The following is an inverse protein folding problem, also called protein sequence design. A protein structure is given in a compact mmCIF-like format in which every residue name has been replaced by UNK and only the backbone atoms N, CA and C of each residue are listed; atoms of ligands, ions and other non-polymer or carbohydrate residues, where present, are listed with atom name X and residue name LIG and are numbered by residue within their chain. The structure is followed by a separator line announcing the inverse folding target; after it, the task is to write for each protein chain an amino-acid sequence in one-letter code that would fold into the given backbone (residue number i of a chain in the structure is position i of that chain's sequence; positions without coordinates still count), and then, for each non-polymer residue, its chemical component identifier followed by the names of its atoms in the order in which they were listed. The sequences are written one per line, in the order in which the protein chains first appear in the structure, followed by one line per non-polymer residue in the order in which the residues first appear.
data_IF_962524437208
#
_entry.id   IF_962524437208
#
_cell.length_a   1.000
_cell.length_b   1.000
_cell.length_c   1.000
_cell.angle_alpha   90.00
_cell.angle_beta   90.00
_cell.angle_gamma   90.00
#
_symmetry.space_group_name_H-M   'P 1'
#
loop_
_entity.id
_entity.type
_entity.pdbx_description
1 polymer ?
#
# COMPACT_ATOMS: atom_id res chain seq x y z
N UNK A 1 -19.23 -48.64 -35.20
CA UNK A 1 -18.25 -48.63 -36.31
C UNK A 1 -17.13 -47.35 -35.67
N UNK A 2 -16.08 -48.05 -35.35
CA UNK A 2 -14.52 -46.82 -34.27
C UNK A 2 -13.67 -46.93 -35.38
N UNK A 3 -13.33 -45.90 -35.25
CA UNK A 3 -11.78 -45.52 -36.06
C UNK A 3 -11.46 -44.00 -35.37
N UNK A 4 -10.19 -43.18 -35.59
CA UNK A 4 -9.05 -43.62 -34.63
C UNK A 4 -8.69 -42.00 -34.04
N UNK A 5 -8.02 -41.90 -33.15
CA UNK A 5 -6.63 -42.22 -32.27
C UNK A 5 -5.70 -41.29 -33.21
N UNK A 6 -5.66 -40.29 -32.05
CA UNK A 6 -4.56 -39.27 -32.48
C UNK A 6 -3.44 -39.55 -31.48
N UNK A 7 -2.42 -39.85 -31.99
CA UNK A 7 -1.01 -40.12 -31.10
C UNK A 7 -0.51 -38.68 -31.03
N UNK A 8 0.21 -38.22 -29.69
CA UNK A 8 1.39 -37.65 -29.11
C UNK A 8 2.21 -37.64 -29.74
N UNK A 9 3.31 -37.23 -30.05
CA UNK A 9 4.80 -37.46 -30.10
C UNK A 9 5.43 -36.52 -28.98
N UNK A 10 6.22 -36.94 -28.15
CA UNK A 10 7.17 -36.15 -27.40
C UNK A 10 8.94 -35.19 -28.35
N UNK A 11 8.80 -34.42 -28.23
CA UNK A 11 9.94 -33.18 -28.86
C UNK A 11 11.27 -33.73 -27.71
N UNK A 12 12.37 -34.30 -28.71
CA UNK A 12 13.80 -33.96 -28.05
C UNK A 12 14.40 -33.08 -26.82
N UNK A 13 15.06 -33.51 -25.80
CA UNK A 13 15.71 -32.57 -25.66
C UNK A 13 16.81 -32.14 -26.10
N UNK A 14 17.12 -30.78 -25.94
CA UNK A 14 18.60 -29.72 -26.43
C UNK A 14 19.45 -29.96 -24.97
N UNK A 15 20.94 -30.68 -24.85
CA UNK A 15 21.63 -30.39 -24.26
C UNK A 15 22.55 -29.12 -23.53
N UNK A 16 22.69 -29.03 -21.94
CA UNK A 16 23.04 -28.19 -21.78
C UNK A 16 24.93 -28.35 -21.18
N UNK A 17 24.87 -26.76 -21.87
CA UNK A 17 26.59 -26.65 -21.76
C UNK A 17 27.26 -26.98 -20.90
N UNK A 18 28.33 -27.66 -20.63
CA UNK A 18 29.56 -27.85 -19.17
C UNK A 18 30.39 -26.35 -19.59
N UNK A 19 30.44 -25.97 -18.38
CA UNK A 19 31.47 -24.66 -18.43
C UNK A 19 32.60 -25.79 -17.79
N UNK A 20 34.19 -25.81 -18.58
CA UNK A 20 35.63 -26.40 -17.71
C UNK A 20 36.53 -25.44 -18.17
N UNK A 21 37.72 -25.45 -16.98
CA UNK A 21 38.92 -24.94 -17.58
C UNK A 21 38.57 -23.39 -16.51
N UNK A 22 39.85 -23.41 -15.99
CA UNK A 22 41.11 -23.81 -15.39
C UNK A 22 42.19 -23.49 -13.90
N UNK A 23 42.79 -24.09 -13.39
CA UNK A 23 43.74 -24.51 -13.28
C UNK A 23 44.99 -23.32 -12.92
N UNK A 24 46.04 -22.93 -12.36
CA UNK A 24 47.09 -22.41 -12.28
C UNK A 24 47.58 -21.38 -10.97
N UNK A 25 48.20 -21.97 -9.75
CA UNK A 25 49.89 -22.00 -9.61
C UNK A 25 50.23 -22.65 -8.63
N UNK A 26 51.01 -23.32 -8.41
CA UNK A 26 52.17 -23.58 -7.53
C UNK A 26 52.78 -23.91 -5.59
N UNK A 27 52.78 -25.01 -5.83
CA UNK A 27 53.73 -25.68 -4.42
C UNK A 27 54.89 -25.51 -4.85
N UNK A 28 55.13 -24.76 -3.26
CA UNK A 28 56.52 -24.97 -2.31
C UNK A 28 56.38 -25.53 -0.79
N UNK A 29 56.83 -26.86 -1.01
CA UNK A 29 56.35 -27.25 0.49
C UNK A 29 58.47 -27.34 2.06
N UNK A 30 57.82 -27.58 3.01
CA UNK A 30 58.71 -28.40 3.62
C UNK A 30 58.04 -28.89 4.93
N UNK A 31 58.47 -29.73 5.60
CA UNK A 31 58.35 -31.15 6.56
C UNK A 31 58.07 -30.25 7.66
N UNK A 32 56.75 -31.08 8.39
CA UNK A 32 56.96 -31.12 10.15
C UNK A 32 56.16 -31.74 10.82
N UNK A 33 56.36 -33.23 10.76
CA UNK A 33 55.27 -34.09 12.29
C UNK A 33 55.14 -33.80 13.13
N UNK A 34 53.82 -33.31 13.97
CA UNK A 34 53.29 -33.90 15.17
C UNK A 34 51.84 -34.08 15.29
N UNK A 35 51.68 -34.88 16.39
CA UNK A 35 50.33 -34.85 16.32
C UNK A 35 49.47 -33.79 17.12
N UNK A 36 48.31 -34.04 17.21
CA UNK A 36 46.79 -33.66 18.30
C UNK A 36 46.24 -32.45 18.72
N UNK A 37 44.91 -32.86 18.95
CA UNK A 37 43.88 -32.36 19.55
C UNK A 37 42.94 -31.16 18.68
N UNK A 38 41.47 -31.59 18.30
CA UNK A 38 40.73 -31.20 18.31
C UNK A 38 40.24 -29.42 19.03
N UNK A 39 40.27 -28.51 18.38
CA UNK A 39 39.22 -27.40 18.78
C UNK A 39 38.07 -26.76 17.93
N UNK A 40 36.95 -27.46 18.34
CA UNK A 40 35.67 -26.88 17.53
C UNK A 40 35.65 -25.70 18.10
N UNK A 41 36.28 -24.40 17.31
CA UNK A 41 35.78 -23.26 17.64
C UNK A 41 34.93 -23.31 17.17
N UNK A 42 33.37 -23.08 17.54
CA UNK A 42 32.40 -22.64 16.85
C UNK A 42 31.97 -20.67 16.55
N UNK A 43 32.77 -21.12 15.20
CA UNK A 43 31.99 -20.33 14.01
C UNK A 43 30.76 -19.95 13.91
N UNK A 44 30.32 -19.46 14.49
CA UNK A 44 28.95 -18.64 14.23
C UNK A 44 29.23 -17.52 13.05
N UNK A 45 28.71 -18.20 11.79
CA UNK A 45 28.86 -17.27 10.30
C UNK A 45 27.66 -17.12 10.64
N UNK A 46 26.83 -15.60 11.11
CA UNK A 46 25.48 -15.07 9.78
C UNK A 46 26.02 -15.41 8.57
N UNK A 47 25.55 -16.16 7.65
CA UNK A 47 25.03 -15.77 6.18
C UNK A 47 23.48 -15.15 6.02
N UNK A 48 23.60 -13.45 5.84
CA UNK A 48 22.61 -13.26 5.73
C UNK A 48 22.16 -13.30 4.07
N UNK A 49 21.24 -14.10 4.07
CA UNK A 49 20.61 -14.43 2.71
C UNK A 49 19.15 -13.46 2.40
N UNK A 50 19.71 -12.35 1.73
CA UNK A 50 19.01 -11.23 1.16
C UNK A 50 17.48 -11.71 0.09
N UNK A 51 16.28 -11.84 0.55
CA UNK A 51 15.26 -12.53 -0.55
C UNK A 51 15.01 -11.02 -0.47
N UNK A 52 14.69 -9.83 -1.50
CA UNK A 52 14.06 -8.96 -1.82
C UNK A 52 12.50 -9.34 -1.98
N UNK A 53 11.34 -9.65 -1.11
CA UNK A 53 10.35 -9.70 -1.40
C UNK A 53 9.73 -8.38 -1.11
N UNK A 54 9.98 -7.48 -2.15
CA UNK A 54 9.54 -5.64 -2.09
C UNK A 54 7.82 -6.12 -2.48
N UNK A 55 6.91 -5.83 -1.63
CA UNK A 55 5.89 -5.90 -2.14
C UNK A 55 4.97 -4.64 -1.28
N UNK A 56 5.14 -3.70 -2.04
CA UNK A 56 3.82 -2.80 -1.92
C UNK A 56 2.50 -3.32 -1.79
N UNK A 57 1.91 -3.37 -0.35
CA UNK A 57 0.52 -3.74 -0.50
C UNK A 57 -0.30 -2.95 -0.84
N UNK A 58 -0.86 -3.32 -2.71
CA UNK A 58 -1.88 -2.56 -3.17
C UNK A 58 -2.97 -3.13 -1.99
N UNK A 59 -4.21 -2.11 -1.47
CA UNK A 59 -5.21 -2.07 -1.02
C UNK A 59 -6.02 -3.62 -1.47
N UNK A 60 -5.96 -3.37 -2.76
CA UNK A 60 -6.83 -4.27 -3.34
C UNK A 60 -6.27 -5.49 -3.11
N UNK A 61 -5.20 -5.96 -2.93
CA UNK A 61 -4.32 -7.34 -2.51
C UNK A 61 -4.42 -7.90 -1.07
N UNK A 62 -4.18 -6.47 -0.74
CA UNK A 62 -4.77 -6.74 1.17
C UNK A 62 -6.23 -7.80 1.31
N UNK A 63 -7.03 -6.54 0.48
CA UNK A 63 -8.39 -7.09 1.22
C UNK A 63 -8.44 -8.23 0.26
N UNK A 64 -8.73 -8.72 -0.89
CA UNK A 64 -8.93 -10.31 -1.66
C UNK A 64 -7.99 -11.06 -1.03
N UNK A 65 -7.07 -11.00 -0.25
CA UNK A 65 -6.19 -11.71 1.16
C UNK A 65 -6.94 -11.96 2.33
N UNK A 66 -7.77 -10.91 2.53
CA UNK A 66 -8.64 -10.43 4.28
C UNK A 66 -9.81 -11.47 3.38
N UNK A 67 -10.38 -11.00 2.97
CA UNK A 67 -11.73 -11.60 2.30
C UNK A 67 -11.85 -13.13 1.92
N UNK A 68 -10.82 -13.62 1.70
CA UNK A 68 -10.47 -15.23 1.45
C UNK A 68 -9.76 -15.69 2.82
N UNK A 69 -9.69 -15.35 3.84
CA UNK A 69 -9.52 -15.07 5.32
C UNK A 69 -10.39 -15.22 5.54
N UNK A 70 -11.47 -14.37 5.76
CA UNK A 70 -12.72 -14.44 6.29
C UNK A 70 -13.77 -15.41 6.04
N UNK A 71 -13.33 -15.84 4.71
CA UNK A 71 -14.69 -16.94 4.24
C UNK A 71 -14.35 -18.67 4.41
N UNK A 72 -12.58 -18.48 5.26
CA UNK A 72 -12.08 -19.59 5.63
C UNK A 72 -12.44 -19.79 7.09
N UNK A 73 -13.32 -18.48 7.57
CA UNK A 73 -13.23 -18.22 9.45
C UNK A 73 -14.55 -18.23 9.91
N UNK A 74 -15.51 -18.22 8.92
CA UNK A 74 -16.92 -17.78 9.44
C UNK A 74 -17.99 -18.77 9.82
N UNK A 75 -16.90 -20.18 10.60
CA UNK A 75 -18.31 -21.23 10.60
C UNK A 75 -18.35 -21.52 11.91
N UNK A 76 -17.56 -20.98 13.17
CA UNK A 76 -17.86 -20.67 14.53
C UNK A 76 -18.03 -19.77 15.59
N UNK A 77 -19.68 -19.65 15.67
CA UNK A 77 -19.85 -18.79 16.99
C UNK A 77 -19.27 -17.68 17.10
N UNK A 78 -20.49 -16.54 17.62
CA UNK A 78 -20.40 -15.28 18.08
C UNK A 78 -20.72 -15.10 19.75
N UNK A 79 -21.18 -14.20 20.73
CA UNK A 79 -21.59 -13.86 22.09
C UNK A 79 -20.97 -12.76 22.70
N UNK A 80 -21.32 -11.68 23.04
CA UNK A 80 -21.02 -10.03 23.45
C UNK A 80 -20.67 -9.97 25.08
N UNK A 81 -20.53 -8.97 25.34
CA UNK A 81 -20.06 -8.42 26.32
C UNK A 81 -18.97 -7.48 27.09
N UNK A 82 -18.45 -6.72 26.91
CA UNK A 82 -18.38 -5.29 27.95
C UNK A 82 -17.57 -4.94 29.24
N UNK A 83 -17.06 -4.42 30.04
CA UNK A 83 -17.16 -3.00 30.06
C UNK A 83 -15.54 -2.28 30.61
N UNK A 84 -14.91 -1.79 30.24
CA UNK A 84 -14.50 -0.02 30.51
C UNK A 84 -13.43 0.59 31.75
N UNK A 85 -12.35 0.87 30.98
CA UNK A 85 -11.98 2.55 31.78
C UNK A 85 -10.56 2.62 31.21
N UNK A 86 -9.73 3.83 31.09
CA UNK A 86 -9.66 5.02 31.22
C UNK A 86 -8.81 6.02 30.75
N UNK A 87 -9.36 7.20 29.80
CA UNK A 87 -8.23 8.37 29.65
C UNK A 87 -6.99 8.62 29.28
N UNK A 88 -5.97 9.38 28.84
CA UNK A 88 -4.89 9.89 29.03
C UNK A 88 -4.39 10.62 27.64
N UNK A 89 -4.65 11.72 26.99
CA UNK A 89 -4.17 12.23 25.76
C UNK A 89 -2.88 13.99 26.25
N UNK A 90 -2.56 13.81 24.48
CA UNK A 90 -1.86 15.17 24.62
C UNK A 90 -1.16 15.12 23.09
N UNK A 91 -1.38 15.95 22.22
CA UNK A 91 -0.95 16.71 21.26
C UNK A 91 -0.05 16.72 20.05
N UNK A 92 -0.96 17.07 18.91
CA UNK A 92 -0.10 17.40 17.48
C UNK A 92 0.20 18.44 17.32
N UNK A 93 0.49 18.41 15.93
CA UNK A 93 1.06 19.22 15.18
C UNK A 93 0.84 19.78 13.88
N UNK A 94 0.79 21.32 12.92
CA UNK A 94 0.18 21.64 13.06
C UNK A 94 -0.30 22.13 11.77
N UNK A 95 -2.06 22.33 12.02
CA UNK A 95 -2.69 22.66 10.94
C UNK A 95 -2.94 24.25 10.28
N UNK A 96 -2.45 24.24 8.71
CA UNK A 96 -2.89 25.26 8.03
C UNK A 96 -2.96 25.02 6.87
N UNK A 97 -4.23 25.60 6.25
CA UNK A 97 -4.42 25.85 5.00
C UNK A 97 -5.93 25.22 4.04
N UNK A 98 -6.93 25.44 4.46
CA UNK A 98 -8.68 25.60 4.09
C UNK A 98 -8.68 23.73 3.26
N UNK A 99 -9.60 23.50 4.02
CA UNK A 99 -10.57 22.22 3.47
C UNK A 99 -10.71 22.39 2.26
N UNK A 100 -10.33 20.87 1.26
CA UNK A 100 -9.97 20.99 -0.46
C UNK A 100 -11.79 20.33 -0.43
N UNK A 101 -12.56 21.03 -1.07
CA UNK A 101 -13.60 20.97 -1.88
C UNK A 101 -14.23 20.32 -3.32
N UNK A 102 -14.76 19.02 -3.14
CA UNK A 102 -14.81 18.43 -4.79
C UNK A 102 -15.99 19.80 -5.18
N UNK A 103 -15.16 19.59 -6.69
CA UNK A 103 -15.89 20.35 -7.20
C UNK A 103 -16.99 19.13 -8.32
N UNK A 104 -16.01 18.43 -8.84
CA UNK A 104 -16.53 17.07 -9.94
C UNK A 104 -16.20 16.13 -10.27
N UNK A 105 -16.11 15.16 -10.15
CA UNK A 105 -16.13 13.37 -10.59
C UNK A 105 -16.32 12.84 -11.79
N UNK A 106 -15.37 12.28 -12.47
CA UNK A 106 -15.68 11.43 -13.50
C UNK A 106 -14.58 10.18 -13.41
N UNK A 107 -14.91 9.13 -14.08
CA UNK A 107 -14.12 7.77 -14.22
C UNK A 107 -12.41 7.73 -14.31
N UNK A 108 -12.44 9.31 -14.70
CA UNK A 108 -10.91 9.36 -14.70
C UNK A 108 -10.85 9.85 -13.55
N UNK A 109 -11.27 10.78 -12.77
CA UNK A 109 -10.63 11.08 -11.72
C UNK A 109 -11.62 12.42 -10.81
N UNK A 110 -11.07 13.22 -9.94
CA UNK A 110 -12.16 14.07 -9.36
C UNK A 110 -10.99 15.20 -9.06
N UNK A 111 -12.08 16.49 -9.44
CA UNK A 111 -11.73 18.23 -9.31
C UNK A 111 -11.76 18.55 -7.61
N UNK A 112 -10.72 18.99 -7.22
CA UNK A 112 -11.26 19.64 -6.10
C UNK A 112 -10.57 21.00 -6.16
N UNK A 113 -11.26 22.10 -5.35
CA UNK A 113 -11.24 23.29 -5.30
C UNK A 113 -10.24 23.43 -3.56
N UNK A 114 -9.73 24.18 -3.82
CA UNK A 114 -8.89 24.26 -2.41
C UNK A 114 -8.86 26.02 -2.17
N UNK A 115 -9.34 26.77 -0.92
CA UNK A 115 -9.26 28.36 -1.42
C UNK A 115 -9.24 28.67 0.12
N UNK A 116 -8.57 30.24 -0.13
CA UNK A 116 -7.94 30.62 1.69
C UNK A 116 -9.37 31.64 2.18
N UNK A 117 -10.08 31.02 3.11
CA UNK A 117 -11.10 31.56 3.24
C UNK A 117 -10.69 33.06 4.16
N UNK A 118 -9.62 33.26 4.41
CA UNK A 118 -8.66 34.48 5.25
C UNK A 118 -8.63 35.49 3.95
N UNK A 119 -8.53 34.77 3.09
CA UNK A 119 -7.82 36.08 1.82
C UNK A 119 -8.73 35.67 0.40
N UNK A 120 -10.05 36.17 0.54
CA UNK A 120 -10.51 35.73 -0.71
C UNK A 120 -9.79 36.19 -2.21
N UNK A 121 -10.14 35.48 -3.45
CA UNK A 121 -9.44 36.25 -4.40
C UNK A 121 -7.84 35.37 -4.46
N UNK A 122 -7.30 35.05 -3.28
CA UNK A 122 -5.77 33.94 -3.08
C UNK A 122 -5.42 33.23 -3.13
N UNK A 123 -4.45 32.42 -3.57
CA UNK A 123 -4.20 30.88 -3.36
C UNK A 123 -5.36 29.96 -3.52
N UNK A 124 -5.97 30.42 -4.36
CA UNK A 124 -7.36 29.66 -5.19
C UNK A 124 -6.56 28.49 -5.81
N UNK A 125 -6.50 27.45 -5.67
CA UNK A 125 -6.38 26.26 -6.50
C UNK A 125 -7.26 25.35 -6.79
N UNK A 126 -7.31 24.43 -8.02
CA UNK A 126 -7.93 23.42 -8.43
C UNK A 126 -6.78 22.04 -8.30
N UNK A 127 -7.07 21.17 -8.25
CA UNK A 127 -6.23 19.94 -8.33
C UNK A 127 -7.27 18.98 -9.10
N UNK A 128 -6.74 18.31 -9.92
CA UNK A 128 -7.24 17.20 -10.19
C UNK A 128 -6.26 15.78 -9.50
N UNK A 129 -7.23 14.67 -9.23
CA UNK A 129 -6.94 13.35 -8.90
C UNK A 129 -7.26 12.52 -9.30
N UNK A 130 -6.38 11.59 -9.96
CA UNK A 130 -7.26 10.34 -10.68
C UNK A 130 -7.09 9.43 -9.93
N UNK A 131 -8.12 8.70 -10.83
CA UNK A 131 -8.37 7.41 -10.03
C UNK A 131 -7.49 6.30 -10.44
N UNK A 132 -7.04 6.30 -11.05
CA UNK A 132 -5.63 5.06 -11.01
C UNK A 132 -4.42 5.64 -10.23
N UNK A 133 -4.12 4.77 -9.59
CA UNK A 133 -2.44 4.75 -9.02
C UNK A 133 -1.64 5.02 -9.90
N UNK A 134 -0.51 5.69 -9.61
CA UNK A 134 0.46 6.04 -11.18
C UNK A 134 0.85 6.80 -11.88
N UNK A 135 -0.85 7.43 -11.92
CA UNK A 135 -1.44 8.70 -12.82
C UNK A 135 -0.64 9.85 -12.70
N UNK A 136 -0.08 10.44 -13.36
CA UNK A 136 0.01 11.91 -12.85
C UNK A 136 -1.28 12.62 -13.14
N UNK A 137 -1.22 13.51 -12.06
CA UNK A 137 -2.02 14.58 -10.90
C UNK A 137 -1.93 15.77 -11.71
N UNK A 138 -2.84 16.44 -11.93
CA UNK A 138 -2.84 17.87 -12.48
C UNK A 138 -3.08 19.05 -11.68
N UNK A 139 -2.49 20.52 -11.14
CA UNK A 139 -2.80 20.98 -10.71
C UNK A 139 -2.94 22.72 -11.01
N UNK A 140 -4.07 23.34 -10.69
CA UNK A 140 -3.63 24.92 -12.03
C UNK A 140 -4.40 25.70 -10.08
N UNK A 141 -2.88 26.36 -10.05
CA UNK A 141 -2.50 27.36 -8.73
C UNK A 141 -2.82 28.98 -9.45
N UNK A 142 -3.39 29.18 -8.60
CA UNK A 142 -4.20 30.91 -8.95
C UNK A 142 -2.67 31.78 -8.21
N UNK A 143 -2.38 32.97 -8.45
CA UNK A 143 -1.61 33.98 -7.05
C UNK A 143 -2.10 33.62 -5.56
N UNK A 144 -0.96 33.79 -5.09
CA UNK A 144 -0.66 34.21 -3.91
C UNK A 144 -0.53 35.49 -3.39
N UNK A 145 -0.15 35.62 -1.71
CA UNK A 145 0.15 37.30 -1.04
C UNK A 145 1.70 37.41 -1.62
N UNK A 146 2.56 36.20 -2.04
CA UNK A 146 3.85 36.29 -2.20
C UNK A 146 4.38 36.36 -3.48
N UNK A 147 3.37 36.02 -4.09
CA UNK A 147 3.53 35.48 -6.14
C UNK A 147 2.21 36.21 -6.80
N UNK A 148 2.54 37.25 -7.72
CA UNK A 148 1.04 37.36 -8.80
C UNK A 148 1.27 36.48 -9.69
N UNK A 149 2.34 35.40 -9.90
CA UNK A 149 2.17 34.32 -11.15
C UNK A 149 1.68 33.55 -10.26
N UNK A 150 0.80 32.27 -11.69
CA UNK A 150 -0.03 31.92 -11.74
C UNK A 150 1.07 30.65 -12.30
N UNK A 151 0.72 28.92 -11.35
CA UNK A 151 1.24 27.83 -12.28
C UNK A 151 0.46 27.01 -12.30
N UNK A 152 0.67 25.95 -13.44
CA UNK A 152 0.25 24.60 -13.79
C UNK A 152 1.26 23.52 -13.47
N UNK A 153 0.65 22.86 -12.17
CA UNK A 153 1.65 21.55 -12.02
C UNK A 153 0.82 20.04 -12.00
N UNK A 154 2.09 19.53 -12.50
CA UNK A 154 1.77 18.60 -12.72
C UNK A 154 2.56 17.37 -11.70
N UNK A 155 2.26 16.38 -11.03
CA UNK A 155 2.45 15.62 -9.87
C UNK A 155 2.87 13.71 -10.02
N UNK A 156 3.81 13.58 -10.28
CA UNK A 156 3.63 11.82 -10.65
C UNK A 156 5.17 11.19 -10.57
N UNK A 157 4.60 9.84 -10.94
CA UNK A 157 5.72 8.92 -10.73
C UNK A 157 6.52 8.95 -12.12
N UNK A 158 5.97 9.33 -13.00
CA UNK A 158 6.25 9.63 -14.91
C UNK A 158 7.65 11.10 -14.98
N UNK A 159 7.39 11.81 -13.81
CA UNK A 159 7.72 12.59 -14.11
C UNK A 159 9.45 12.56 -13.57
N UNK A 160 10.81 12.93 -14.16
CA UNK A 160 11.58 12.30 -13.09
C UNK A 160 11.73 13.74 -11.99
N UNK A 161 12.72 12.81 -10.65
CA UNK A 161 12.85 13.56 -9.45
C UNK A 161 13.90 14.11 -9.79
N UNK A 162 14.17 15.74 -8.62
CA UNK A 162 15.04 16.33 -8.99
C UNK A 162 14.78 16.98 -7.20
N UNK A 163 16.72 17.39 -7.01
CA UNK A 163 16.76 17.80 -5.76
C UNK A 163 16.55 19.19 -5.55
N UNK A 164 16.93 19.41 -6.41
CA UNK A 164 16.72 21.39 -6.79
C UNK A 164 15.63 21.45 -7.66
N UNK A 165 15.12 22.87 -7.93
CA UNK A 165 14.60 23.62 -9.16
C UNK A 165 15.42 23.43 -10.43
N UNK A 166 15.28 23.04 -10.77
CA UNK A 166 16.12 23.30 -12.61
C UNK A 166 15.03 23.55 -13.73
N UNK A 167 15.20 24.52 -14.52
CA UNK A 167 14.84 25.31 -15.89
C UNK A 167 14.44 23.77 -16.88
N UNK A 168 13.70 23.14 -17.22
CA UNK A 168 13.27 22.14 -18.44
C UNK A 168 12.35 22.42 -19.50
N UNK A 169 12.58 22.52 -20.94
CA UNK A 169 11.83 22.56 -21.71
C UNK A 169 10.56 21.05 -21.88
N UNK A 170 9.81 21.66 -22.03
CA UNK A 170 8.71 20.56 -22.00
C UNK A 170 7.63 20.46 -23.60
N UNK A 171 7.36 19.34 -24.21
CA UNK A 171 6.58 19.12 -25.61
C UNK A 171 5.47 19.07 -24.65
N UNK A 172 4.32 19.21 -25.01
CA UNK A 172 2.93 19.06 -24.95
C UNK A 172 2.57 19.03 -26.31
N UNK A 173 1.85 17.40 -26.08
CA UNK A 173 1.12 16.51 -27.42
C UNK A 173 -0.16 16.74 -27.09
N UNK A 174 -1.05 16.90 -27.67
CA UNK A 174 -2.65 16.77 -27.56
C UNK A 174 -3.25 16.13 -28.98
N UNK A 175 -4.38 15.61 -28.41
CA UNK A 175 -5.17 15.47 -29.96
C UNK A 175 -5.41 16.22 -30.77
N UNK A 176 -4.91 15.98 -32.17
CA UNK A 176 -5.53 16.55 -33.39
C UNK A 176 -4.71 18.14 -32.81
N UNK A 177 -3.71 18.50 -32.32
CA UNK A 177 -2.87 19.80 -32.20
C UNK A 177 -1.65 19.55 -32.73
N UNK A 178 -0.76 20.39 -33.13
CA UNK A 178 0.44 20.77 -32.88
C UNK A 178 0.81 20.63 -31.74
N UNK A 179 2.49 20.09 -31.74
CA UNK A 179 3.50 19.61 -30.41
C UNK A 179 3.36 21.15 -30.16
N UNK A 180 3.33 21.71 -28.76
CA UNK A 180 3.82 22.93 -28.30
C UNK A 180 4.97 22.77 -27.15
N UNK A 181 6.06 23.59 -27.48
CA UNK A 181 6.52 23.82 -26.35
C UNK A 181 6.51 24.26 -25.14
N UNK A 182 6.75 23.81 -24.00
CA UNK A 182 6.59 24.57 -22.91
C UNK A 182 8.01 24.93 -21.92
N UNK A 183 8.08 26.60 -21.67
CA UNK A 183 9.21 26.20 -20.43
C UNK A 183 8.45 25.73 -19.66
N UNK A 184 9.21 25.07 -18.41
CA UNK A 184 8.59 24.68 -16.83
C UNK A 184 9.87 24.93 -16.36
N UNK A 185 9.55 24.93 -14.85
CA UNK A 185 10.29 24.22 -13.83
C UNK A 185 10.37 23.03 -12.98
N UNK A 186 11.40 22.05 -13.51
CA UNK A 186 11.38 20.75 -12.69
C UNK A 186 11.73 21.35 -10.99
N UNK A 187 10.07 20.65 -9.98
CA UNK A 187 10.75 21.58 -8.90
C UNK A 187 11.15 20.06 -7.64
N UNK A 188 11.32 20.50 -6.20
CA UNK A 188 12.36 19.28 -5.98
C UNK A 188 11.05 18.70 -5.27
N UNK A 189 10.90 16.99 -5.74
CA UNK A 189 10.12 15.96 -5.27
C UNK A 189 10.06 15.68 -4.16
N UNK A 190 9.02 14.82 -3.75
CA UNK A 190 9.27 14.05 -2.36
C UNK A 190 10.00 12.93 -2.36
N UNK A 191 11.18 12.70 -1.50
CA UNK A 191 12.30 11.61 -1.75
C UNK A 191 12.02 10.53 -1.15
N UNK A 192 10.67 10.46 -0.56
CA UNK A 192 9.92 9.18 0.34
C UNK A 192 9.23 8.51 -0.83
N UNK A 193 8.74 8.64 -1.83
CA UNK A 193 7.69 8.50 -3.20
C UNK A 193 8.30 8.64 -4.18
N UNK A 194 9.41 9.39 -4.30
CA UNK A 194 10.41 9.61 -5.75
C UNK A 194 9.31 10.08 -6.85
N UNK A 195 8.17 10.48 -6.41
CA UNK A 195 7.32 11.40 -7.44
C UNK A 195 8.57 12.95 -7.78
N UNK A 196 7.97 13.08 -9.15
CA UNK A 196 8.54 14.44 -9.67
C UNK A 196 7.34 15.56 -9.70
N UNK A 197 7.70 16.77 -9.77
CA UNK A 197 6.93 18.05 -9.40
C UNK A 197 7.46 18.95 -11.23
N UNK A 198 6.73 18.96 -11.61
CA UNK A 198 6.98 19.91 -13.02
C UNK A 198 5.92 21.22 -12.87
N UNK A 199 6.58 22.70 -12.80
CA UNK A 199 5.85 23.67 -12.64
C UNK A 199 6.12 24.31 -14.40
N UNK A 200 4.63 24.55 -14.41
CA UNK A 200 4.70 25.44 -15.74
C UNK A 200 3.94 26.74 -15.89
N UNK A 201 4.65 27.63 -15.65
CA UNK A 201 4.05 29.35 -15.14
C UNK A 201 3.29 29.87 -16.17
N UNK A 202 2.34 29.78 -15.49
CA UNK A 202 0.60 30.92 -16.07
C UNK A 202 1.26 32.48 -16.14
N UNK A 203 1.18 32.53 -17.16
CA UNK A 203 1.55 34.02 -17.50
C UNK A 203 -0.30 34.61 -17.05
N UNK A 204 -1.30 34.96 -17.64
CA UNK A 204 -2.55 35.44 -17.25
C UNK A 204 -3.25 33.89 -17.32
N UNK A 205 -3.46 33.41 -15.86
CA UNK A 205 -4.11 32.27 -15.78
C UNK A 205 -5.83 32.45 -16.36
N UNK A 206 -6.71 33.43 -16.72
CA UNK A 206 -7.96 33.05 -17.45
C UNK A 206 -7.99 32.95 -18.61
N UNK A 207 -6.52 33.46 -19.38
CA UNK A 207 -6.64 33.27 -20.72
C UNK A 207 -6.20 31.51 -21.11
N UNK A 208 -4.84 31.08 -20.17
CA UNK A 208 -4.33 30.18 -20.20
C UNK A 208 -5.79 29.51 -19.42
N UNK A 209 -6.34 28.91 -18.42
CA UNK A 209 -7.81 28.14 -18.62
C UNK A 209 -8.85 28.01 -19.69
N UNK A 210 -9.22 29.56 -20.28
CA UNK A 210 -9.86 29.29 -21.84
C UNK A 210 -9.43 28.64 -22.67
N UNK A 211 -8.24 28.49 -23.02
CA UNK A 211 -7.49 27.72 -23.94
C UNK A 211 -7.31 26.08 -23.68
N UNK A 212 -7.49 25.61 -21.98
CA UNK A 212 -7.49 24.26 -21.71
C UNK A 212 -8.97 23.80 -22.48
N UNK A 213 -9.00 22.47 -22.96
CA UNK A 213 -9.94 21.80 -23.28
C UNK A 213 -10.48 21.24 -21.87
N UNK A 214 -11.87 21.00 -21.77
CA UNK A 214 -12.66 20.54 -20.46
C UNK A 214 -12.50 19.26 -20.40
N UNK A 215 -11.64 18.45 -21.27
CA UNK A 215 -11.60 17.25 -21.18
C UNK A 215 -10.29 16.59 -22.23
N UNK A 216 -9.78 15.92 -21.41
CA UNK A 216 -8.25 15.37 -22.69
C UNK A 216 -8.41 13.52 -21.84
N UNK A 217 -8.10 12.88 -22.46
CA UNK A 217 -7.95 11.42 -22.49
C UNK A 217 -6.52 10.81 -23.02
N UNK A 218 -6.10 11.68 -24.12
CA UNK A 218 -4.37 11.51 -24.72
C UNK A 218 -3.32 12.33 -24.29
N UNK A 219 -3.14 13.23 -23.56
CA UNK A 219 -2.67 14.48 -23.50
C UNK A 219 -1.39 13.76 -23.00
N UNK A 220 0.09 14.16 -23.21
CA UNK A 220 1.57 13.48 -23.46
C UNK A 220 2.06 15.55 -23.13
N UNK A 221 2.95 14.78 -21.91
CA UNK A 221 4.15 16.00 -21.44
C UNK A 221 5.21 14.86 -21.74
N UNK A 222 6.03 15.61 -22.29
CA UNK A 222 7.40 14.88 -22.86
C UNK A 222 8.33 15.60 -22.87
N UNK A 223 9.70 15.50 -21.48
CA UNK A 223 10.62 16.06 -21.34
C UNK A 223 11.15 15.38 -22.43
N UNK A 224 12.39 16.06 -22.56
CA UNK A 224 13.86 15.87 -23.99
C UNK A 224 14.35 14.82 -23.22
N UNK A 225 14.59 14.24 -22.08
CA UNK A 225 15.52 13.25 -21.49
C UNK A 225 14.70 12.63 -20.49
N UNK A 226 13.20 12.36 -20.62
CA UNK A 226 12.74 11.00 -20.04
C UNK A 226 11.35 10.63 -21.10
N UNK A 227 10.63 9.57 -20.93
CA UNK A 227 9.61 9.20 -21.65
C UNK A 227 8.34 10.15 -21.54
N UNK A 228 7.67 9.98 -22.53
CA UNK A 228 6.38 10.94 -22.35
C UNK A 228 5.44 10.15 -21.34
N UNK A 229 4.58 11.43 -20.87
CA UNK A 229 4.06 10.40 -19.59
C UNK A 229 2.42 11.06 -19.79
N UNK A 230 1.54 10.36 -19.98
CA UNK A 230 0.45 10.26 -20.07
C UNK A 230 -0.69 11.33 -18.71
N UNK A 231 -1.33 12.35 -19.25
CA UNK A 231 -2.18 12.68 -18.17
C UNK A 231 -3.80 12.84 -18.96
N UNK A 232 -4.15 12.69 -17.82
CA UNK A 232 -5.94 12.19 -18.47
C UNK A 232 -6.53 12.95 -17.57
N UNK A 233 -8.03 14.05 -17.44
CA UNK A 233 -8.86 14.25 -16.92
C UNK A 233 -10.54 14.52 -17.61
N UNK A 234 -10.98 14.74 -16.93
CA UNK A 234 -12.58 15.14 -17.38
C UNK A 234 -12.89 16.17 -16.47
N UNK A 235 -13.84 16.89 -16.84
CA UNK A 235 -14.33 18.12 -16.08
C UNK A 235 -13.72 19.70 -15.66
N UNK A 236 -12.67 19.52 -16.54
CA UNK A 236 -12.50 20.64 -16.62
C UNK A 236 -13.41 21.95 -16.50
N UNK A 237 -14.30 21.59 -17.43
CA UNK A 237 -15.49 22.99 -17.42
C UNK A 237 -15.62 23.62 -15.88
N UNK A 238 -16.24 22.12 -15.05
CA UNK A 238 -16.81 22.92 -14.25
C UNK A 238 -15.42 23.74 -12.68
N UNK A 239 -14.04 23.00 -12.55
CA UNK A 239 -13.15 23.16 -12.27
C UNK A 239 -13.19 24.42 -12.55
N UNK A 240 -12.76 24.90 -13.52
CA UNK A 240 -12.46 26.36 -14.30
C UNK A 240 -13.52 27.01 -14.04
N UNK A 241 -14.82 26.81 -14.12
CA UNK A 241 -15.97 27.98 -13.48
C UNK A 241 -15.37 27.93 -11.54
N UNK A 242 -15.35 27.06 -11.45
CA UNK A 242 -15.49 27.39 -9.74
C UNK A 242 -13.47 27.90 -9.01
N UNK A 243 -12.80 27.47 -10.02
CA UNK A 243 -11.59 28.48 -9.79
C UNK A 243 -11.49 30.05 -10.09
N UNK A 244 -12.36 30.39 -11.26
CA UNK A 244 -12.24 31.67 -11.82
C UNK A 244 -13.43 32.41 -10.32
N UNK A 245 -14.30 31.77 -10.09
CA UNK A 245 -15.65 32.12 -8.98
C UNK A 245 -14.44 32.45 -8.24
N UNK A 246 -13.49 31.78 -7.71
CA UNK A 246 -12.44 31.81 -6.49
C UNK A 246 -11.42 32.75 -6.11
N UNK A 247 -10.58 33.26 -7.79
CA UNK A 247 -10.45 34.15 -7.93
C UNK A 247 -11.00 35.22 -8.16
N UNK A 248 -12.64 35.83 -8.06
CA UNK A 248 -13.23 36.64 -8.26
C UNK A 248 -13.48 36.73 -6.50
N UNK A 249 -13.19 36.20 -6.06
CA UNK A 249 -13.38 36.39 -4.51
C UNK A 249 -14.40 35.63 -3.63
N UNK A 250 -15.00 35.03 -4.66
CA UNK A 250 -16.65 34.28 -4.42
C UNK A 250 -16.31 32.74 -3.33
N UNK A 251 -16.85 32.76 -2.91
CA UNK A 251 -16.98 31.15 -1.96
C UNK A 251 -17.29 30.28 -2.56
N UNK A 252 -16.57 29.15 -2.92
CA UNK A 252 -17.15 27.79 -3.48
C UNK A 252 -17.84 27.09 -2.51
N UNK A 253 -19.34 26.90 -2.84
CA UNK A 253 -20.55 26.36 -2.12
C UNK A 253 -20.48 24.35 -2.06
N UNK A 254 -19.25 24.14 -2.72
CA UNK A 254 -18.86 22.71 -2.75
C UNK A 254 -19.08 21.86 -1.55
N UNK A 255 -19.33 20.69 -1.56
CA UNK A 255 -19.07 19.66 -0.36
C UNK A 255 -17.50 19.52 0.00
N UNK A 256 -17.16 19.11 0.76
CA UNK A 256 -15.20 18.69 1.43
C UNK A 256 -15.31 17.42 0.74
N UNK A 257 -14.08 16.95 0.83
CA UNK A 257 -14.21 15.52 0.49
C UNK A 257 -15.29 14.83 1.36
N UNK A 258 -14.75 14.87 2.38
CA UNK A 258 -15.43 14.46 3.50
C UNK A 258 -16.70 14.24 3.57
N UNK A 259 -17.39 15.05 2.85
CA UNK A 259 -19.12 15.32 3.07
C UNK A 259 -19.84 14.43 2.02
N UNK A 260 -18.84 14.89 0.67
CA UNK A 260 -18.79 14.23 -0.75
C UNK A 260 -18.50 12.84 -0.71
N UNK A 261 -17.90 11.93 0.13
CA UNK A 261 -17.84 10.59 1.09
C UNK A 261 -19.12 10.20 1.55
N UNK A 262 -19.68 11.44 2.07
CA UNK A 262 -20.47 10.87 3.10
C UNK A 262 -21.85 10.64 1.92
N UNK A 263 -21.93 10.67 1.20
CA UNK A 263 -23.07 10.15 0.44
C UNK A 263 -23.34 9.05 -0.22
N UNK A 264 -21.30 8.61 0.06
CA UNK A 264 -21.45 7.21 -0.57
C UNK A 264 -21.51 6.16 1.07
N UNK A 265 -21.58 6.73 1.72
CA UNK A 265 -21.67 6.32 3.54
C UNK A 265 -21.93 7.32 4.36
N UNK A 266 -23.00 7.03 5.34
CA UNK A 266 -23.68 7.73 6.38
C UNK A 266 -22.18 8.07 7.16
N UNK A 267 -22.22 9.10 7.54
CA UNK A 267 -21.20 9.55 8.50
C UNK A 267 -21.89 9.36 9.48
N UNK A 268 -21.45 8.81 11.33
CA UNK A 268 -21.16 8.96 12.28
C UNK A 268 -20.18 10.19 13.00
N UNK A 269 -20.48 9.99 14.26
CA UNK A 269 -19.58 10.86 15.23
C UNK A 269 -18.92 10.14 16.00
N UNK A 270 -18.80 8.20 16.03
CA UNK A 270 -18.04 7.57 16.95
C UNK A 270 -16.86 7.63 16.06
N UNK A 271 -15.98 6.86 17.12
CA UNK A 271 -14.84 6.11 16.67
C UNK A 271 -14.20 4.64 17.11
N UNK A 272 -13.52 4.25 16.68
CA UNK A 272 -12.90 2.72 16.26
C UNK A 272 -11.18 3.38 16.38
N UNK A 273 -10.63 2.91 17.67
CA UNK A 273 -9.06 2.68 17.76
C UNK A 273 -9.24 1.85 18.70
N UNK A 274 -7.84 1.59 18.66
CA UNK A 274 -6.99 0.08 18.92
C UNK A 274 -5.54 -0.34 18.87
N UNK A 275 -5.12 -0.95 18.97
CA UNK A 275 -4.03 -1.71 18.71
C UNK A 275 -4.01 -2.95 18.18
N UNK A 276 -3.06 -3.25 17.01
CA UNK A 276 -2.56 -4.58 16.19
C UNK A 276 -1.03 -5.17 16.57
N UNK A 277 -1.81 -6.49 17.14
CA UNK A 277 -0.26 -7.27 17.36
C UNK A 277 -0.59 -8.33 17.41
N UNK A 278 0.84 -9.42 17.02
CA UNK A 278 0.33 -10.97 17.06
C UNK A 278 1.50 -11.08 18.18
N UNK A 279 0.89 -12.75 19.09
CA UNK A 279 2.10 -13.25 19.72
C UNK A 279 1.55 -14.49 19.57
N UNK A 280 2.64 -15.17 19.18
CA UNK A 280 2.83 -16.91 19.08
C UNK A 280 2.40 -17.53 19.98
N UNK A 281 2.73 -17.14 21.77
CA UNK A 281 2.33 -17.83 22.53
C UNK A 281 1.72 -16.47 24.22
N UNK A 282 1.04 -17.44 25.20
CA UNK A 282 0.99 -16.64 26.07
C UNK A 282 2.31 -15.89 26.51
N UNK A 283 3.17 -16.08 26.40
CA UNK A 283 4.98 -15.28 26.95
C UNK A 283 5.85 -14.73 25.82
N UNK A 284 5.07 -15.15 24.46
CA UNK A 284 6.24 -14.37 23.74
C UNK A 284 5.90 -13.11 23.50
N UNK A 285 7.09 -12.43 22.92
CA UNK A 285 7.11 -11.18 22.62
C UNK A 285 6.15 -10.39 21.59
N UNK A 286 5.42 -9.60 21.63
CA UNK A 286 4.49 -8.95 20.43
C UNK A 286 5.16 -8.56 19.43
N UNK A 287 4.57 -9.14 18.30
CA UNK A 287 4.93 -8.88 16.88
C UNK A 287 4.05 -7.46 16.51
N UNK A 288 4.34 -6.30 16.07
CA UNK A 288 3.63 -5.33 15.55
C UNK A 288 3.68 -4.98 13.97
N UNK A 289 2.60 -4.33 13.45
CA UNK A 289 2.66 -4.30 12.27
C UNK A 289 3.57 -2.32 11.63
N UNK A 290 4.76 -2.68 11.39
CA UNK A 290 5.35 -1.38 10.89
C UNK A 290 4.49 -0.53 10.69
N UNK A 291 4.91 0.81 11.62
CA UNK A 291 4.39 2.35 11.33
C UNK A 291 4.07 2.82 10.19
N UNK A 292 3.54 3.69 9.49
CA UNK A 292 2.87 4.16 8.32
C UNK A 292 2.44 2.98 7.68
N UNK A 293 2.34 2.11 7.97
CA UNK A 293 1.66 0.53 7.30
C UNK A 293 0.31 0.68 7.14
N UNK A 294 -0.62 0.21 5.66
CA UNK A 294 -1.83 0.07 5.81
C UNK A 294 -2.47 -1.11 6.77
N UNK A 295 -1.86 -2.00 7.71
CA UNK A 295 -2.03 -3.27 8.01
C UNK A 295 -3.39 -3.70 8.42
N UNK A 296 -3.92 -2.53 9.18
CA UNK A 296 -5.73 -2.69 8.99
C UNK A 296 -6.30 -2.16 8.85
N UNK A 297 -7.39 -3.01 8.54
CA UNK A 297 -8.89 -2.58 7.35
C UNK A 297 -9.96 -2.89 8.55
N UNK A 298 -10.67 -2.24 8.06
CA UNK A 298 -11.94 -1.81 8.79
C UNK A 298 -13.53 -2.44 7.69
N UNK A 299 -14.09 -2.99 7.80
CA UNK A 299 -15.43 -3.74 6.99
C UNK A 299 -16.74 -3.37 7.63
N UNK A 300 -17.42 -2.29 7.14
CA UNK A 300 -18.73 -2.20 7.70
C UNK A 300 -19.98 -3.22 7.10
N UNK A 301 -20.26 -3.79 8.51
CA UNK A 301 -21.44 -4.78 8.01
C UNK A 301 -22.33 -4.67 7.78
N UNK A 302 -22.89 -3.62 7.13
CA UNK A 302 -24.53 -3.62 6.35
C UNK A 302 -25.09 -4.65 5.48
N UNK A 303 -26.34 -4.90 5.40
CA UNK A 303 -27.33 -5.86 4.72
C UNK A 303 -26.73 -5.73 3.73
N UNK A 304 -26.32 -4.93 2.81
CA UNK A 304 -25.95 -4.87 1.50
C UNK A 304 -24.62 -5.91 1.48
N UNK A 305 -23.77 -5.44 2.41
CA UNK A 305 -22.21 -6.61 2.59
C UNK A 305 -22.72 -7.46 2.52
N UNK A 306 -23.54 -8.13 3.48
CA UNK A 306 -23.62 -9.10 4.26
C UNK A 306 -24.29 -9.88 3.01
N UNK A 307 -25.22 -9.66 2.77
CA UNK A 307 -26.27 -10.38 1.54
C UNK A 307 -25.05 -10.30 0.39
N UNK A 308 -23.92 -9.83 0.00
CA UNK A 308 -23.02 -10.12 -0.93
C UNK A 308 -21.77 -11.28 -0.55
N UNK A 309 -21.92 -11.04 0.69
CA UNK A 309 -21.18 -11.58 1.37
C UNK A 309 -21.03 -13.41 1.29
N UNK A 310 -22.23 -13.38 1.80
CA UNK A 310 -22.81 -14.78 1.88
C UNK A 310 -23.47 -15.26 0.36
N UNK A 311 -23.31 -14.51 -0.86
CA UNK A 311 -23.38 -14.90 -2.53
C UNK A 311 -22.49 -15.25 -2.15
N UNK A 312 -20.97 -14.52 -1.87
CA UNK A 312 -19.91 -15.00 -2.44
C UNK A 312 -19.24 -16.05 -1.91
N UNK A 313 -19.49 -16.63 -0.51
CA UNK A 313 -19.56 -17.46 0.26
C UNK A 313 -20.04 -18.98 -0.02
N UNK A 314 -21.51 -19.09 -0.85
CA UNK A 314 -21.95 -19.86 -1.91
C UNK A 314 -21.39 -20.27 -2.77
N UNK A 315 -20.61 -19.40 -3.61
CA UNK A 315 -20.44 -19.37 -4.58
C UNK A 315 -18.77 -19.79 -4.66
N UNK A 316 -18.37 -19.98 -3.70
CA UNK A 316 -16.69 -20.30 -3.02
C UNK A 316 -15.40 -20.42 -4.26
N UNK A 317 -15.93 -18.75 -4.75
CA UNK A 317 -15.42 -18.37 -5.74
C UNK A 317 -15.52 -16.65 -5.50
N UNK A 318 -14.05 -15.74 -4.99
CA UNK A 318 -14.08 -14.88 -5.30
C UNK A 318 -14.44 -14.44 -6.11
N UNK A 319 -15.26 -13.11 -6.60
CA UNK A 319 -15.06 -12.71 -7.97
C UNK A 319 -13.93 -11.99 -8.23
N UNK A 320 -13.27 -11.47 -9.58
CA UNK A 320 -11.75 -10.90 -10.39
C UNK A 320 -12.23 -9.28 -9.73
N UNK A 321 -13.26 -8.82 -9.88
CA UNK A 321 -13.49 -8.07 -9.12
C UNK A 321 -14.95 -7.58 -8.35
N UNK A 322 -13.92 -6.81 -7.05
CA UNK A 322 -15.37 -6.35 -6.31
C UNK A 322 -16.35 -5.21 -6.73
N UNK A 323 -17.51 -5.30 -6.45
CA UNK A 323 -18.28 -4.75 -7.34
C UNK A 323 -17.90 -3.19 -6.86
N UNK A 324 -18.10 -2.28 -6.92
CA UNK A 324 -17.55 -0.84 -6.46
C UNK A 324 -18.75 -0.48 -5.46
N UNK A 325 -19.96 -0.85 -5.61
CA UNK A 325 -21.02 -0.97 -4.83
C UNK A 325 -20.56 -0.97 -3.44
N UNK A 326 -19.72 -2.08 -3.57
CA UNK A 326 -19.18 -2.99 -1.90
C UNK A 326 -17.91 -2.64 -1.53
N UNK A 327 -17.22 -2.12 -2.46
CA UNK A 327 -15.79 -1.38 -2.16
C UNK A 327 -16.26 -0.73 -1.04
N UNK A 328 -17.07 0.75 -1.23
CA UNK A 328 -17.36 1.50 -0.25
C UNK A 328 -17.82 1.14 1.29
N UNK A 329 -17.94 -0.10 1.52
CA UNK A 329 -17.93 -0.70 2.91
C UNK A 329 -16.68 -1.12 3.68
N UNK A 330 -15.38 -0.91 2.45
CA UNK A 330 -14.01 -1.07 2.87
C UNK A 330 -13.40 0.31 3.26
N UNK A 331 -12.79 0.27 4.31
CA UNK A 331 -11.48 1.42 5.47
C UNK A 331 -10.70 0.66 5.62
N UNK A 332 -9.26 1.74 5.24
CA UNK A 332 -7.95 1.41 5.78
C UNK A 332 -7.44 2.55 6.37
N UNK A 333 -6.69 2.03 7.72
CA UNK A 333 -6.02 3.63 8.54
C UNK A 333 -4.68 2.47 8.41
N UNK A 334 -3.76 4.37 9.08
CA UNK A 334 -2.49 3.53 9.42
C UNK A 334 -2.15 3.06 10.65
N UNK A 335 -0.78 2.65 10.49
CA UNK A 335 -0.61 2.34 11.86
C UNK A 335 0.53 3.89 12.04
N UNK A 336 -0.25 4.05 13.88
CA UNK A 336 0.04 5.26 14.16
C UNK A 336 1.83 5.41 14.54
N UNK A 337 2.16 4.22 15.52
CA UNK A 337 3.55 4.26 15.71
C UNK A 337 3.96 2.86 15.91
N UNK A 338 5.14 2.44 16.55
CA UNK A 338 5.48 0.89 16.45
C UNK A 338 5.06 -0.08 17.29
N UNK A 339 4.00 0.78 18.63
CA UNK A 339 3.55 -0.35 18.96
C UNK A 339 2.02 -0.76 18.50
N UNK A 340 1.68 -0.22 17.12
CA UNK A 340 0.71 -1.33 16.15
C UNK A 340 -0.62 -0.24 16.43
N UNK A 341 -0.62 1.17 17.10
CA UNK A 341 -1.74 1.61 17.79
C UNK A 341 -2.57 2.38 16.05
N UNK A 342 -3.64 2.70 16.25
CA UNK A 342 -4.39 2.73 14.76
C UNK A 342 -5.96 3.37 15.26
N UNK A 343 -6.64 4.39 14.42
CA UNK A 343 -7.75 4.98 14.81
C UNK A 343 -8.17 4.73 13.48
N UNK A 344 -10.04 4.96 13.48
CA UNK A 344 -10.71 4.94 12.18
C UNK A 344 -11.83 6.15 13.18
N UNK A 345 -11.98 7.04 12.47
CA UNK A 345 -12.96 8.69 12.77
C UNK A 345 -14.10 8.39 12.35
N UNK A 346 -15.18 9.15 12.39
CA UNK A 346 -16.67 9.24 11.95
C UNK A 346 -17.18 8.10 11.34
N UNK A 347 -17.00 7.25 12.39
CA UNK A 347 -18.15 5.73 12.13
C UNK A 347 -19.33 5.88 12.28
N UNK A 348 -20.47 5.67 11.92
CA UNK A 348 -21.49 5.29 12.28
C UNK A 348 -21.91 4.24 13.05
N UNK A 349 -23.18 4.42 13.78
CA UNK A 349 -23.69 2.76 14.61
C UNK A 349 -23.65 1.89 13.54
N UNK A 350 -23.15 1.08 14.12
CA UNK A 350 -23.12 -0.31 13.46
C UNK A 350 -22.41 -1.88 13.77
N UNK A 351 -22.39 -2.91 13.03
CA UNK A 351 -21.50 -3.38 13.06
C UNK A 351 -20.20 -3.60 11.90
N UNK A 352 -19.14 -3.91 12.42
CA UNK A 352 -17.95 -3.84 11.92
C UNK A 352 -16.95 -4.88 11.76
N UNK A 353 -16.21 -5.42 11.04
CA UNK A 353 -15.04 -6.62 11.24
C UNK A 353 -13.92 -6.00 10.89
N UNK A 354 -12.84 -5.87 11.72
CA UNK A 354 -11.73 -5.27 11.60
C UNK A 354 -10.83 -6.52 11.49
N UNK A 355 -10.11 -5.99 10.31
CA UNK A 355 -8.94 -7.27 10.22
C UNK A 355 -7.82 -6.56 10.01
N UNK A 356 -6.81 -7.45 10.28
CA UNK A 356 -5.17 -7.20 10.47
C UNK A 356 -4.39 -8.12 9.48
N UNK A 357 -3.30 -8.04 8.41
CA UNK A 357 -2.92 -8.04 7.76
C UNK A 357 -1.37 -7.67 7.59
N UNK A 358 -0.91 -8.57 7.69
CA UNK A 358 1.00 -7.75 8.03
C UNK A 358 1.78 -9.16 7.70
N UNK A 359 3.28 -8.98 7.73
CA UNK A 359 4.33 -10.11 7.54
C UNK A 359 4.89 -9.42 9.15
N UNK A 360 5.98 -10.52 9.75
CA UNK A 360 7.13 -10.15 10.65
C UNK A 360 8.17 -11.11 10.47
N UNK A 361 9.32 -11.03 11.52
CA UNK A 361 10.55 -11.54 11.15
C UNK A 361 10.33 -12.89 12.07
N UNK A 362 10.45 -13.86 11.69
CA UNK A 362 10.55 -14.93 12.59
C UNK A 362 11.95 -16.00 12.57
N UNK A 363 12.32 -16.59 13.25
CA UNK A 363 13.56 -17.28 13.32
C UNK A 363 13.40 -18.42 13.19
N UNK A 364 13.87 -19.30 12.28
CA UNK A 364 13.34 -20.88 11.69
C UNK A 364 14.70 -21.50 12.36
N UNK A 365 14.92 -22.42 12.93
CA UNK A 365 15.42 -23.51 12.91
C UNK A 365 15.28 -24.56 12.19
N UNK A 366 16.87 -24.87 11.41
CA UNK A 366 16.45 -26.13 10.40
C UNK A 366 17.75 -27.10 10.82
N UNK A 367 17.67 -28.15 10.86
CA UNK A 367 18.43 -29.13 11.17
C UNK A 367 19.09 -29.34 9.53
N UNK A 368 19.93 -29.59 9.21
CA UNK A 368 20.58 -30.13 8.22
C UNK A 368 21.69 -30.63 8.92
N UNK A 369 21.71 -32.09 7.74
CA UNK A 369 22.46 -33.35 7.61
C UNK A 369 23.89 -32.75 7.33
N UNK A 370 25.03 -32.71 7.90
CA UNK A 370 26.10 -31.63 7.16
C UNK A 370 27.20 -33.20 7.42
N UNK A 371 26.98 -34.40 7.90
CA UNK A 371 28.24 -35.17 7.80
C UNK A 371 27.42 -36.69 8.11
N UNK A 372 27.90 -37.52 8.26
CA UNK A 372 27.49 -39.15 8.52
C UNK A 372 28.56 -40.02 8.92
N UNK A 373 28.71 -40.65 10.10
CA UNK A 373 29.83 -41.22 10.52
C UNK A 373 29.37 -42.74 10.90
N UNK A 374 30.11 -43.35 9.88
CA UNK A 374 29.30 -44.84 10.00
C UNK A 374 30.48 -45.66 10.82
N UNK A 375 29.83 -46.13 12.09
CA UNK A 375 30.45 -47.31 12.51
C UNK A 375 30.47 -48.66 12.68
N UNK A 376 31.86 -49.06 12.71
CA UNK A 376 32.34 -50.11 13.03
C UNK A 376 32.51 -50.83 14.33
N UNK A 377 32.47 -52.46 13.92
CA UNK A 377 32.65 -53.15 15.20
C UNK A 377 33.96 -54.06 14.12
N UNK A 378 35.27 -54.19 14.75
CA UNK A 378 36.47 -54.48 14.17
C UNK A 378 36.32 -54.30 12.56
N UNK A 379 36.04 -55.16 11.32
CA UNK A 379 36.07 -55.10 10.21
C UNK A 379 34.89 -54.84 9.92
N UNK A 380 33.77 -54.74 10.77
CA UNK A 380 32.36 -54.81 9.95
C UNK A 380 31.54 -53.84 10.13
N UNK A 381 31.34 -52.77 9.11
CA UNK A 381 30.39 -52.33 9.16
C UNK A 381 28.80 -52.52 9.81
N UNK A 382 28.14 -51.58 11.34
CA UNK A 382 27.77 -51.95 11.70
C UNK A 382 26.38 -50.96 11.84
N UNK A 383 26.09 -49.88 11.09
CA UNK A 383 25.75 -48.56 11.15
C UNK A 383 26.09 -47.50 10.79
N UNK A 384 25.17 -46.24 10.28
CA UNK A 384 25.99 -44.95 10.20
C UNK A 384 25.02 -43.81 11.52
N UNK A 385 25.51 -42.93 12.07
CA UNK A 385 24.63 -41.69 12.69
C UNK A 385 25.30 -40.25 12.01
N UNK A 386 23.89 -40.05 11.45
CA UNK A 386 23.97 -38.66 11.12
C UNK A 386 23.89 -37.47 11.64
N UNK A 387 25.37 -36.97 11.35
CA UNK A 387 25.78 -35.28 12.48
C UNK A 387 25.17 -34.39 11.79
N UNK A 388 24.05 -34.08 12.29
CA UNK A 388 22.83 -32.76 11.85
C UNK A 388 23.80 -31.43 12.54
N UNK A 389 23.34 -30.70 11.80
CA UNK A 389 23.89 -29.07 12.14
C UNK A 389 22.54 -28.29 12.36
N UNK A 390 22.65 -27.46 12.97
CA UNK A 390 21.28 -26.13 13.54
C UNK A 390 21.64 -25.13 12.86
N UNK A 391 20.79 -24.86 11.77
CA UNK A 391 21.01 -23.45 11.25
C UNK A 391 19.75 -22.28 11.39
N UNK A 392 20.21 -21.88 12.09
CA UNK A 392 19.35 -20.34 12.02
C UNK A 392 18.49 -19.26 10.91
N UNK A 393 17.57 -19.49 10.47
CA UNK A 393 17.35 -18.65 9.42
C UNK A 393 16.11 -17.75 9.78
N UNK A 394 16.60 -16.44 9.16
CA UNK A 394 15.23 -15.12 9.40
C UNK A 394 14.39 -15.37 8.66
N UNK A 395 13.06 -15.62 8.42
CA UNK A 395 12.29 -15.42 7.43
C UNK A 395 11.34 -14.52 7.61
N UNK A 396 10.33 -14.29 6.85
CA UNK A 396 9.08 -13.36 6.88
C UNK A 396 8.09 -14.18 6.46
N UNK A 397 6.95 -14.33 7.40
CA UNK A 397 6.05 -14.63 8.07
C UNK A 397 4.79 -13.90 7.98
N UNK A 398 4.27 -14.18 6.83
CA UNK A 398 2.38 -12.98 6.87
C UNK A 398 1.62 -14.14 7.93
N UNK A 399 1.13 -12.76 8.63
CA UNK A 399 -0.50 -13.31 9.41
C UNK A 399 -1.68 -12.44 9.04
N UNK A 400 -3.18 -12.89 9.33
CA UNK A 400 -3.60 -12.19 9.23
C UNK A 400 -4.81 -12.75 10.15
N UNK A 401 -5.81 -11.94 10.16
CA UNK A 401 -6.40 -12.17 11.66
C UNK A 401 -8.10 -11.21 11.75
N UNK A 402 -8.95 -11.38 12.38
CA UNK A 402 -10.41 -10.55 12.22
C UNK A 402 -10.57 -10.55 13.55
N UNK A 403 -11.40 -9.64 13.82
CA UNK A 403 -12.52 -9.34 14.98
C UNK A 403 -13.23 -8.85 14.60
N UNK A 404 -14.59 -9.13 14.96
CA UNK A 404 -15.82 -8.04 14.84
C UNK A 404 -16.01 -7.06 16.08
N UNK A 405 -16.53 -5.73 15.95
CA UNK A 405 -16.83 -4.56 16.87
C UNK A 405 -18.46 -4.38 16.21
N UNK A 406 -19.00 -3.71 17.47
CA UNK A 406 -20.32 -3.30 17.15
C UNK A 406 -20.03 -1.60 18.27
N UNK A 407 -20.54 -0.52 17.24
CA UNK A 407 -20.64 0.63 17.87
C UNK A 407 -22.27 0.82 17.80
N UNK A 408 -22.60 0.92 19.28
CA UNK A 408 -24.04 0.60 19.37
C UNK A 408 -24.56 1.85 19.43
N UNK A 409 -24.16 3.23 19.50
CA UNK A 409 -24.86 4.38 19.29
C UNK A 409 -23.40 5.61 18.76
N UNK A 410 -23.96 6.26 17.62
CA UNK A 410 -23.28 7.37 17.49
C UNK A 410 -22.69 8.59 18.49
N UNK A 411 -21.47 8.75 18.30
CA UNK A 411 -20.76 9.43 19.36
C UNK A 411 -19.79 8.76 20.36
N UNK A 412 -20.11 7.19 20.73
CA UNK A 412 -18.94 6.54 21.10
C UNK A 412 -17.63 6.28 20.78
N UNK A 413 -16.58 5.88 22.10
CA UNK A 413 -15.32 5.27 20.72
C UNK A 413 -15.09 4.65 21.74
N UNK A 414 -14.71 3.59 20.55
CA UNK A 414 -14.38 1.80 21.00
C UNK A 414 -13.34 1.70 20.91
N UNK A 415 -12.74 0.73 22.02
CA UNK A 415 -11.13 0.50 21.93
C UNK A 415 -10.96 -0.91 21.77
N UNK A 416 -10.02 -1.25 20.69
CA UNK A 416 -10.15 -2.62 19.97
C UNK A 416 -7.98 -3.05 20.54
N UNK A 417 -8.01 -4.09 21.03
CA UNK A 417 -7.00 -5.42 21.08
C UNK A 417 -7.56 -6.47 20.00
N UNK A 418 -6.71 -6.25 18.99
CA UNK A 418 -6.96 -6.71 17.55
C UNK A 418 -5.36 -7.70 17.75
N UNK A 419 -5.52 -8.75 18.43
CA UNK A 419 -4.88 -10.04 18.41
C UNK A 419 -5.12 -11.21 17.99
N UNK A 420 -4.18 -11.85 17.44
CA UNK A 420 -4.33 -13.56 17.09
C UNK A 420 -4.80 -14.00 18.11
N UNK A 421 -4.14 -14.41 18.95
CA UNK A 421 -4.05 -15.07 20.21
C UNK A 421 -5.27 -14.74 21.13
N UNK A 422 -6.13 -13.71 21.29
CA UNK A 422 -7.20 -13.46 21.58
C UNK A 422 -8.48 -14.63 20.69
N UNK A 423 -8.39 -15.11 19.34
CA UNK A 423 -9.04 -15.08 19.02
C UNK A 423 -9.62 -16.98 19.01
N UNK A 424 -7.95 -17.23 19.20
CA UNK A 424 -8.40 -18.82 19.94
C UNK A 424 -8.90 -19.38 21.63
N UNK A 425 -8.65 -18.42 22.40
CA UNK A 425 -8.94 -18.33 23.46
C UNK A 425 -10.77 -18.72 23.80
N UNK A 426 -11.06 -18.21 22.99
CA UNK A 426 -12.95 -18.73 22.62
C UNK A 426 -13.35 -20.14 22.36
N UNK A 427 -11.89 -20.76 21.87
CA UNK A 427 -12.31 -22.16 21.24
C UNK A 427 -12.08 -23.33 21.84
N UNK A 428 -11.26 -22.90 23.79
CA UNK A 428 -10.66 -23.80 24.56
C UNK A 428 -11.00 -23.98 25.92
N UNK A 429 -11.82 -22.80 25.95
CA UNK A 429 -12.46 -22.88 27.37
C UNK A 429 -14.03 -23.21 27.30
N UNK A 430 -14.11 -24.45 27.60
CA UNK A 430 -15.31 -24.90 27.93
C UNK A 430 -15.32 -26.49 28.01
#
# INVERSE_FOLDING_TARGET
MAAPGLECRPAPPRPIAAATAGEGFETVGARGRRFLVMAQTGLRRKRQGMFDYGDSVDAAAVWRKAVWACLLWAGLCGGAGATQADAGATAARPDQTGEAKLVTRSSLGAWMLREDAARPGLNCAVKFVPARAGSVGLAILGPTASSRASSILFDGYGIPFSRSPQPVQVELVQKDLPATRLNAMQLPGDAATSAGVLAIPAGDIRQTLKSMRDREDEMQLKLVAAPAVSVAYDGLDQARGALLACLDGKRFAGKSLREATAELRPLGTSTIRGQTYFKGAALAKKKYPPKGSRAVGLIWMTDEFKAWYEQVKRNKKLPEQIPLHILKHFMSTQILDDQGRWEFTNMPAGEYLLVANFSYEKTVNRPEVVGRTDVYRGNQYIGSNDQVAYWSYTVQQGTTFEKKVTVPRDGETVEVALDKSQIYCFIVCF
#
